data_IF_276853187828
#
_entry.id   IF_276853187828
#
_cell.length_a   1.000
_cell.length_b   1.000
_cell.length_c   1.000
_cell.angle_alpha   90.00
_cell.angle_beta   90.00
_cell.angle_gamma   90.00
#
_symmetry.space_group_name_H-M   'P 1'
#
loop_
_entity.id
_entity.type
_entity.pdbx_description
1 polymer ?
#
# COMPACT_ATOMS: atom_id res chain seq x y z
N UNK A 1 5.06 -19.11 -4.60
CA UNK A 1 5.94 -19.61 -3.77
C UNK A 1 7.25 -18.67 -3.26
N UNK A 2 8.07 -19.08 -2.20
CA UNK A 2 9.32 -18.38 -1.76
C UNK A 2 10.11 -18.17 -3.10
N UNK A 3 10.41 -19.26 -4.23
CA UNK A 3 11.39 -18.92 -5.51
C UNK A 3 11.00 -17.40 -5.72
N UNK A 4 9.62 -17.28 -6.21
CA UNK A 4 9.22 -15.91 -6.89
C UNK A 4 9.35 -15.09 -6.42
N UNK A 5 8.96 -14.69 -4.80
CA UNK A 5 9.56 -13.53 -4.34
C UNK A 5 10.54 -13.22 -3.96
N UNK A 6 11.38 -14.12 -3.95
CA UNK A 6 13.39 -14.00 -4.32
C UNK A 6 13.99 -13.46 -5.73
N UNK A 7 13.37 -14.24 -6.71
CA UNK A 7 13.33 -13.65 -7.90
C UNK A 7 13.00 -12.45 -8.15
N UNK A 8 11.79 -11.57 -7.84
CA UNK A 8 11.22 -10.82 -7.82
C UNK A 8 11.76 -9.62 -7.02
N UNK A 9 12.39 -10.04 -6.31
CA UNK A 9 13.15 -9.06 -5.42
C UNK A 9 14.17 -8.86 -5.80
N UNK A 10 15.36 -9.42 -6.44
CA UNK A 10 16.14 -9.78 -7.19
C UNK A 10 15.77 -8.50 -8.06
N UNK A 11 15.22 -9.12 -9.10
CA UNK A 11 15.22 -8.10 -10.15
C UNK A 11 14.86 -6.77 -10.31
N UNK A 12 14.08 -6.23 -9.03
CA UNK A 12 13.81 -5.11 -9.07
C UNK A 12 15.14 -4.86 -8.43
N UNK A 13 15.66 -5.16 -7.02
CA UNK A 13 17.05 -4.30 -6.52
C UNK A 13 18.06 -4.41 -7.74
N UNK A 14 18.39 -5.18 -8.67
CA UNK A 14 19.24 -5.42 -9.93
C UNK A 14 19.07 -4.07 -10.80
N UNK A 15 17.46 -4.07 -10.81
CA UNK A 15 17.01 -3.03 -11.37
C UNK A 15 16.82 -1.02 -11.15
N UNK A 16 17.88 -1.33 -9.48
CA UNK A 16 17.81 -0.09 -8.54
C UNK A 16 16.05 0.30 -8.25
N UNK A 17 15.31 -0.69 -7.90
CA UNK A 17 13.91 -0.04 -7.15
C UNK A 17 14.46 -1.20 -6.14
N UNK A 18 14.00 0.34 -5.23
CA UNK A 18 13.54 -0.39 -3.56
C UNK A 18 12.51 -1.28 -3.77
N UNK A 19 12.10 -2.18 -2.28
CA UNK A 19 11.42 -3.50 -2.56
C UNK A 19 10.77 -3.11 -0.56
N UNK A 20 9.63 -2.63 -0.82
CA UNK A 20 8.60 -2.46 0.37
C UNK A 20 7.49 -3.71 0.54
N UNK A 21 7.07 -4.21 1.50
CA UNK A 21 5.71 -5.25 1.81
C UNK A 21 6.31 -6.64 1.73
N UNK A 22 7.47 -7.15 1.25
CA UNK A 22 7.68 -8.40 1.35
C UNK A 22 9.26 -8.72 1.09
N UNK A 23 8.86 -10.15 2.15
CA UNK A 23 10.41 -10.45 2.38
C UNK A 23 10.68 -11.85 2.62
N UNK A 24 11.45 -12.49 2.98
CA UNK A 24 12.09 -13.67 3.78
C UNK A 24 11.10 -14.43 4.78
N UNK A 25 10.78 -13.63 5.28
CA UNK A 25 9.59 -13.79 6.66
C UNK A 25 8.97 -12.48 7.07
N UNK A 26 8.11 -12.32 7.60
CA UNK A 26 7.37 -11.70 8.26
C UNK A 26 8.10 -10.84 8.72
N UNK A 27 9.19 -10.67 9.56
CA UNK A 27 10.62 -9.64 9.95
C UNK A 27 10.82 -8.99 8.90
N UNK A 28 10.90 -9.24 7.61
CA UNK A 28 11.47 -8.28 6.72
C UNK A 28 10.39 -8.17 6.01
N UNK A 29 9.35 -8.92 5.64
CA UNK A 29 7.84 -8.39 4.61
C UNK A 29 7.64 -7.14 5.81
N UNK A 30 7.56 -7.16 6.77
CA UNK A 30 7.23 -5.67 7.69
C UNK A 30 8.07 -4.57 7.54
N UNK A 31 9.42 -4.32 7.20
CA UNK A 31 10.56 -3.66 7.39
C UNK A 31 9.56 -2.37 6.38
N UNK A 32 9.66 -1.32 6.90
CA UNK A 32 9.24 0.37 6.69
C UNK A 32 10.34 0.77 5.63
N UNK A 33 9.94 1.34 4.81
CA UNK A 33 10.93 1.68 3.68
C UNK A 33 11.11 3.66 3.65
N UNK A 34 12.14 3.50 4.13
CA UNK A 34 12.54 5.20 4.40
C UNK A 34 12.77 5.78 3.39
N UNK A 35 12.75 6.94 2.69
CA UNK A 35 12.94 7.32 1.63
C UNK A 35 12.85 9.38 2.02
N UNK A 36 14.59 9.47 1.70
CA UNK A 36 14.96 10.54 1.69
C UNK A 36 15.02 12.07 1.05
N UNK A 37 14.44 12.92 0.68
CA UNK A 37 14.69 13.77 -0.51
C UNK A 37 14.56 15.36 0.04
N UNK A 38 15.22 15.74 -0.32
CA UNK A 38 15.29 17.61 0.17
C UNK A 38 14.64 17.57 1.71
N UNK A 39 15.69 16.89 2.37
CA UNK A 39 15.77 17.17 3.78
C UNK A 39 14.79 16.43 4.37
N UNK A 40 13.46 15.74 3.54
CA UNK A 40 12.36 15.16 4.17
C UNK A 40 12.31 13.86 4.25
N UNK A 41 11.79 13.16 5.19
CA UNK A 41 11.77 11.75 5.56
C UNK A 41 10.52 11.31 4.83
N UNK A 42 10.15 10.52 3.77
CA UNK A 42 8.87 9.51 4.02
C UNK A 42 9.51 8.07 4.18
N UNK A 43 8.02 7.79 5.09
CA UNK A 43 8.28 6.50 5.35
C UNK A 43 7.17 5.96 4.60
N UNK A 44 7.58 4.69 3.93
CA UNK A 44 6.46 3.83 2.87
C UNK A 44 5.58 2.39 3.62
N UNK A 45 4.96 2.21 3.90
CA UNK A 45 4.38 0.78 4.61
C UNK A 45 3.45 -0.05 3.65
N UNK A 46 4.25 -1.24 3.23
CA UNK A 46 2.63 -1.77 1.89
C UNK A 46 2.74 -3.23 2.86
N UNK A 47 1.04 -3.24 3.29
CA UNK A 47 0.73 -4.52 3.15
C UNK A 47 -0.61 -5.08 2.17
N UNK A 48 -1.10 -6.03 2.18
CA UNK A 48 -1.74 -6.74 1.00
C UNK A 48 -3.24 -7.76 2.46
N UNK A 49 -3.92 -7.76 1.88
CA UNK A 49 -4.83 -8.69 2.91
C UNK A 49 -4.65 -10.42 2.73
N UNK A 50 -5.17 -10.82 3.45
CA UNK A 50 -4.95 -12.71 3.81
C UNK A 50 -5.53 -13.36 2.55
N UNK A 51 -4.56 -13.24 1.38
CA UNK A 51 -4.87 -14.30 0.26
C UNK A 51 -4.08 -15.44 0.13
N UNK A 52 -3.03 -15.22 -0.37
CA UNK A 52 -2.47 -16.84 -0.95
C UNK A 52 -0.98 -16.84 -0.39
N UNK A 53 -0.21 -15.46 -0.47
CA UNK A 53 1.22 -15.29 -0.43
C UNK A 53 1.48 -14.73 1.22
N UNK A 54 0.90 -14.84 2.25
CA UNK A 54 1.66 -13.97 3.32
C UNK A 54 2.69 -14.68 3.92
N UNK A 55 3.56 -13.72 4.15
CA UNK A 55 4.43 -14.30 5.02
C UNK A 55 4.78 -14.52 6.42
N UNK A 56 5.08 -15.54 6.79
CA UNK A 56 5.17 -16.11 8.24
C UNK A 56 6.24 -15.88 8.52
N UNK A 57 7.04 -16.73 10.25
CA UNK A 57 7.90 -16.14 11.12
C UNK A 57 9.18 -17.11 9.64
N UNK A 58 8.54 -17.88 9.36
CA UNK A 58 9.61 -19.21 8.76
C UNK A 58 9.20 -19.33 7.10
N UNK A 59 8.41 -18.10 6.23
CA UNK A 59 8.07 -18.78 5.14
C UNK A 59 7.89 -16.78 4.33
N UNK A 60 8.55 -17.11 3.30
CA UNK A 60 8.71 -15.83 2.47
C UNK A 60 7.22 -15.29 1.83
N UNK A 61 7.14 -14.28 2.04
CA UNK A 61 5.69 -13.48 1.46
C UNK A 61 5.43 -12.49 1.74
N UNK A 62 4.37 -11.74 1.47
CA UNK A 62 4.13 -10.62 1.61
C UNK A 62 3.90 -10.16 3.32
N UNK A 63 3.78 -8.84 3.39
CA UNK A 63 3.42 -8.87 4.77
C UNK A 63 1.99 -8.07 5.25
N UNK A 64 0.92 -9.03 5.97
CA UNK A 64 -0.43 -9.03 5.72
C UNK A 64 -0.74 -7.74 6.60
N UNK A 65 -2.04 -7.65 6.43
CA UNK A 65 -2.55 -6.29 6.77
C UNK A 65 -3.13 -6.95 7.67
N UNK A 66 -2.53 -6.92 8.77
CA UNK A 66 -2.97 -7.22 10.64
C UNK A 66 -3.24 -5.73 11.14
N UNK A 67 -3.56 -4.86 11.44
CA UNK A 67 -3.84 -3.58 11.88
C UNK A 67 -3.35 -3.07 13.47
N UNK A 68 -2.92 -4.47 14.15
CA UNK A 68 -2.55 -4.53 14.93
C UNK A 68 -0.88 -4.12 14.73
N UNK A 69 -0.28 -5.25 14.07
CA UNK A 69 0.87 -4.97 13.58
C UNK A 69 1.28 -3.45 12.51
N UNK A 70 0.21 -3.22 12.18
CA UNK A 70 0.39 -2.12 11.26
C UNK A 70 0.31 -0.90 12.08
N UNK A 71 -0.37 -0.55 13.38
CA UNK A 71 -0.52 0.30 14.41
C UNK A 71 0.93 0.15 14.44
N UNK A 72 1.46 -0.19 15.06
CA UNK A 72 3.06 0.03 16.17
C UNK A 72 4.08 0.44 14.53
N UNK A 73 3.93 -0.53 13.55
CA UNK A 73 4.72 0.25 12.14
C UNK A 73 4.28 1.38 12.04
N UNK A 74 3.24 2.08 11.98
CA UNK A 74 2.71 3.46 11.45
C UNK A 74 3.30 4.33 12.68
N UNK A 75 3.25 3.78 13.97
CA UNK A 75 3.67 4.57 15.27
C UNK A 75 5.33 4.51 15.38
N UNK A 76 6.28 3.48 14.83
CA UNK A 76 7.25 3.34 14.53
C UNK A 76 7.54 4.60 13.18
N UNK A 77 7.46 4.73 12.55
CA UNK A 77 7.41 5.00 11.06
C UNK A 77 6.95 6.95 11.40
N UNK A 78 5.90 7.18 12.24
CA UNK A 78 5.74 9.00 12.62
C UNK A 78 6.58 9.01 13.44
N UNK A 79 7.42 8.46 14.47
CA UNK A 79 8.61 9.03 15.16
C UNK A 79 9.99 9.24 14.42
N UNK A 80 9.89 8.17 13.00
CA UNK A 80 11.45 8.51 12.26
C UNK A 80 11.06 9.23 11.09
N UNK A 81 10.31 9.75 10.61
CA UNK A 81 9.77 10.30 9.74
C UNK A 81 8.86 11.29 9.24
N UNK A 82 8.90 12.76 8.57
CA UNK A 82 7.66 13.59 8.33
C UNK A 82 6.74 13.09 7.98
N UNK A 83 6.71 12.17 6.87
CA UNK A 83 5.56 11.91 6.05
C UNK A 83 5.50 10.66 6.76
N UNK A 84 4.03 9.96 6.59
CA UNK A 84 3.96 8.01 6.80
C UNK A 84 2.87 7.98 5.93
N UNK A 85 3.19 7.42 4.00
CA UNK A 85 2.53 6.87 3.71
C UNK A 85 2.16 5.41 3.85
N UNK A 86 0.30 4.91 3.46
CA UNK A 86 0.52 3.67 4.01
C UNK A 86 -0.19 2.65 2.64
N UNK A 87 0.56 1.99 1.73
CA UNK A 87 -0.12 1.23 0.89
C UNK A 87 -1.15 -0.13 1.06
N UNK A 88 -2.34 -0.25 0.79
CA UNK A 88 -2.27 -1.15 0.71
C UNK A 88 -3.19 -2.02 -0.35
N UNK A 89 -2.95 -3.60 -0.38
CA UNK A 89 -3.32 -4.27 -1.52
C UNK A 89 -4.35 -4.80 -0.91
N UNK A 90 -5.69 -4.91 -1.37
CA UNK A 90 -6.53 -5.23 -0.63
C UNK A 90 -8.25 -5.46 -1.06
N UNK A 91 -9.43 -5.32 -0.44
CA UNK A 91 -10.71 -5.01 -1.19
C UNK A 91 -11.46 -5.95 -1.68
N UNK A 92 -12.55 -5.67 -2.22
CA UNK A 92 -13.49 -6.91 -3.15
C UNK A 92 -12.78 -6.78 -4.98
N UNK A 93 -12.55 -7.53 -5.22
CA UNK A 93 -12.44 -7.16 -6.85
C UNK A 93 -13.83 -7.12 -7.22
N UNK A 94 -13.33 -6.04 -8.52
CA UNK A 94 -14.86 -5.37 -9.27
C UNK A 94 -15.35 -4.73 -8.55
N UNK A 95 -15.02 -3.97 -7.02
CA UNK A 95 -16.39 -3.04 -6.65
C UNK A 95 -15.70 -2.03 -6.58
N UNK A 96 -16.07 -1.15 -6.70
CA UNK A 96 -16.26 0.18 -6.82
C UNK A 96 -16.53 0.79 -5.26
N UNK A 97 -17.30 0.64 -4.64
CA UNK A 97 -16.85 1.24 -2.94
C UNK A 97 -16.40 0.42 -2.32
N UNK A 98 -15.71 1.23 -1.47
CA UNK A 98 -15.07 0.30 -0.10
C UNK A 98 -16.03 -0.04 0.55
N UNK A 99 -15.45 -1.32 1.42
CA UNK A 99 -16.21 -2.06 2.35
C UNK A 99 -16.53 -1.21 3.60
N UNK A 100 -17.88 -1.30 4.58
CA UNK A 100 -17.18 -0.74 5.85
C UNK A 100 -16.02 -1.04 6.81
N UNK A 101 -15.54 -1.95 6.42
CA UNK A 101 -14.36 -2.71 7.32
C UNK A 101 -13.01 -2.02 6.42
N UNK A 102 -12.99 -2.12 4.69
CA UNK A 102 -12.18 -1.33 4.64
C UNK A 102 -11.66 0.32 4.95
N UNK A 103 -13.14 1.12 5.03
CA UNK A 103 -13.36 2.26 5.37
C UNK A 103 -12.69 2.66 7.34
N UNK A 104 -13.22 1.79 8.29
CA UNK A 104 -12.97 1.76 9.32
C UNK A 104 -11.39 1.41 9.69
N UNK A 105 -10.73 0.50 8.81
CA UNK A 105 -9.35 -0.13 8.94
C UNK A 105 -8.69 1.19 8.44
N UNK A 106 -9.10 2.23 7.36
CA UNK A 106 -8.02 2.83 6.53
C UNK A 106 -8.22 4.30 7.22
N UNK A 107 -9.56 4.64 7.92
CA UNK A 107 -9.48 5.43 9.36
C UNK A 107 -8.61 5.27 10.29
N UNK A 108 -8.77 4.59 10.90
CA UNK A 108 -7.78 3.83 11.64
C UNK A 108 -6.11 3.72 11.69
N UNK A 109 -5.90 4.06 10.41
CA UNK A 109 -4.37 4.02 10.22
C UNK A 109 -4.15 5.69 10.01
N UNK A 110 -5.23 6.24 9.90
CA UNK A 110 -5.01 7.77 9.75
C UNK A 110 -4.83 8.59 11.12
N UNK A 111 -5.86 7.76 11.95
CA UNK A 111 -5.92 8.24 13.42
C UNK A 111 -4.31 7.38 14.15
N UNK A 112 -4.17 6.29 13.83
CA UNK A 112 -2.50 6.44 14.28
C UNK A 112 -1.39 7.15 13.70
N UNK A 113 -1.44 7.72 13.11
CA UNK A 113 -0.67 8.76 11.84
C UNK A 113 -0.27 8.55 10.56
N UNK A 114 -0.50 7.80 9.96
CA UNK A 114 -0.92 7.73 8.32
C UNK A 114 -1.32 9.54 7.44
N UNK A 115 -0.17 9.75 6.90
CA UNK A 115 -0.61 11.12 6.56
C UNK A 115 -0.84 11.02 4.85
N UNK A 116 -1.01 9.85 4.59
CA UNK A 116 -1.92 9.16 3.16
C UNK A 116 -2.50 7.61 3.07
N UNK A 117 -3.66 6.93 2.68
CA UNK A 117 -3.38 5.63 2.29
C UNK A 117 -4.09 5.33 1.23
N UNK A 118 -3.19 4.73 0.19
CA UNK A 118 -3.71 4.60 -0.84
C UNK A 118 -3.70 2.65 -1.08
N UNK A 119 -5.24 2.14 -1.22
CA UNK A 119 -5.78 1.18 -1.84
C UNK A 119 -5.31 0.80 -3.46
N UNK A 120 -5.07 -0.40 -3.18
CA UNK A 120 -5.12 -0.71 -4.85
C UNK A 120 -5.40 -2.32 -4.82
N UNK A 121 -5.86 -3.31 -5.93
CA UNK A 121 -6.41 -4.70 -5.81
C UNK A 121 -7.70 -4.64 -6.59
N UNK A 122 -8.71 -3.88 -6.32
CA UNK A 122 -9.96 -4.21 -7.06
C UNK A 122 -10.37 -4.21 -8.42
N UNK A 123 -8.89 -3.98 -9.33
CA UNK A 123 -8.76 -4.03 -10.74
C UNK A 123 -10.37 -2.87 -11.37
N UNK A 124 -10.62 -1.97 -10.75
CA UNK A 124 -11.06 -0.75 -10.82
C UNK A 124 -11.24 0.19 -10.02
N UNK A 125 -11.26 1.36 -10.41
CA UNK A 125 -11.48 2.77 -9.66
C UNK A 125 -12.03 2.60 -8.73
N UNK A 126 -11.80 3.14 -7.60
CA UNK A 126 -13.14 2.93 -6.40
C UNK A 126 -13.16 4.90 -5.83
N UNK A 127 -13.88 5.66 -4.69
CA UNK A 127 -13.84 6.81 -4.31
C UNK A 127 -12.62 6.70 -3.54
N UNK A 128 -12.84 8.31 -3.00
CA UNK A 128 -11.63 8.44 -2.35
C UNK A 128 -12.28 9.28 -0.95
N UNK A 129 -11.89 9.86 0.25
CA UNK A 129 -12.60 10.21 0.91
C UNK A 129 -11.35 11.37 1.32
N UNK A 130 -11.28 12.36 2.00
CA UNK A 130 -10.12 13.07 3.16
C UNK A 130 -11.21 13.19 4.51
N UNK A 131 -10.19 12.28 5.33
CA UNK A 131 -10.76 12.03 6.58
C UNK A 131 -9.40 12.39 7.86
N UNK A 132 -9.77 13.46 8.22
CA UNK A 132 -9.36 14.73 9.17
C UNK A 132 -7.96 14.87 8.53
N UNK A 133 -8.34 15.95 7.15
CA UNK A 133 -7.62 16.37 6.22
C UNK A 133 -6.28 15.37 5.49
N UNK A 134 -6.69 13.97 5.74
CA UNK A 134 -5.09 13.07 5.29
C UNK A 134 -6.34 11.91 4.10
N UNK A 135 -5.66 12.09 2.76
CA UNK A 135 -6.49 11.73 1.53
C UNK A 135 -6.38 9.99 2.31
N UNK A 136 -7.41 9.51 1.43
CA UNK A 136 -7.60 7.74 1.78
C UNK A 136 -8.51 7.61 0.01
N UNK A 137 -7.01 6.81 -0.52
CA UNK A 137 -7.87 6.22 -1.70
C UNK A 137 -8.40 4.98 -1.59
N UNK A 138 -9.25 4.46 -2.14
CA UNK A 138 -9.80 3.41 -1.91
C UNK A 138 -9.59 2.34 -3.04
N UNK A 139 -9.38 2.83 -4.08
CA UNK A 139 -9.14 1.59 -5.59
C UNK A 139 -8.35 2.73 -6.38
N UNK A 140 -7.65 2.46 -6.58
CA UNK A 140 -6.78 3.21 -8.16
C UNK A 140 -6.94 2.89 -9.21
N UNK A 141 -7.62 1.54 -9.47
CA UNK A 141 -7.82 0.69 -10.88
C UNK A 141 -6.30 0.17 -11.06
N UNK A 142 -6.68 -0.51 -12.19
CA UNK A 142 -5.58 -0.90 -12.85
C UNK A 142 -4.35 0.34 -13.59
N UNK A 143 -3.10 0.55 -13.54
CA UNK A 143 -2.20 0.79 -14.27
C UNK A 143 -2.01 0.27 -15.52
N UNK A 144 -1.25 -0.96 -15.79
CA UNK A 144 -0.90 -1.82 -16.93
C UNK A 144 -1.52 -3.37 -16.29
N UNK A 145 -2.76 -3.47 -16.96
CA UNK A 145 -3.01 -5.06 -16.51
C UNK A 145 -3.34 -5.47 -18.07
N UNK A 146 -2.02 -6.33 -18.71
CA UNK A 146 -2.51 -6.84 -19.90
C UNK A 146 -2.99 -8.26 -20.01
N UNK A 147 -4.47 -8.41 -20.01
CA UNK A 147 -5.51 -9.02 -20.17
C UNK A 147 -6.02 -9.64 -21.35
N UNK A 148 -6.74 -11.14 -22.01
CA UNK A 148 -6.88 -10.99 -23.29
C UNK A 148 -8.32 -11.16 -23.29
N UNK A 149 -8.93 -10.60 -21.99
CA UNK A 149 -10.49 -11.29 -21.43
C UNK A 149 -11.21 -9.88 -22.21
N UNK A 150 -12.28 -9.56 -22.52
CA UNK A 150 -12.94 -8.54 -22.92
C UNK A 150 -13.02 -7.78 -21.57
N UNK A 151 -12.28 -6.57 -21.73
CA UNK A 151 -12.27 -5.33 -20.81
C UNK A 151 -13.60 -4.82 -20.74
N UNK A 152 -14.10 -4.97 -19.25
CA UNK A 152 -14.97 -3.71 -18.79
C UNK A 152 -14.64 -2.73 -19.04
N UNK A 153 -15.40 -1.77 -19.31
CA UNK A 153 -14.41 -0.22 -19.25
C UNK A 153 -13.67 0.11 -17.86
N UNK A 154 -14.32 -0.38 -16.82
CA UNK A 154 -13.99 0.21 -15.34
C UNK A 154 -12.48 -1.00 -14.98
N UNK A 155 -12.07 -1.61 -16.18
CA UNK A 155 -10.92 -2.53 -15.97
C UNK A 155 -9.66 -1.65 -16.62
N UNK A 156 -9.99 -0.50 -17.69
CA UNK A 156 -8.98 -0.72 -18.66
C UNK A 156 -9.32 1.20 -18.00
N UNK A 157 -9.72 1.63 -16.83
CA UNK A 157 -9.85 2.90 -16.77
C UNK A 157 -9.31 2.58 -14.94
N UNK A 158 -8.42 4.07 -14.50
CA UNK A 158 -7.73 3.93 -13.30
C UNK A 158 -7.06 5.56 -12.79
N UNK A 159 -6.87 5.40 -11.73
CA UNK A 159 -6.50 7.13 -11.54
C UNK A 159 -4.75 6.94 -11.12
N UNK A 160 -4.11 8.07 -11.45
CA UNK A 160 -3.30 8.53 -11.77
C UNK A 160 -3.12 9.01 -10.55
N UNK A 161 -2.67 8.85 -9.45
CA UNK A 161 -2.61 10.07 -8.09
C UNK A 161 -0.97 10.70 -7.66
N UNK A 162 -0.88 11.74 -8.11
CA UNK A 162 0.62 12.66 -7.49
C UNK A 162 0.28 13.36 -5.94
N UNK A 163 0.58 13.10 -5.06
CA UNK A 163 0.74 13.15 -3.60
C UNK A 163 1.67 13.95 -3.47
N UNK A 164 1.67 15.15 -3.06
CA UNK A 164 2.30 16.15 -2.45
C UNK A 164 2.92 16.38 -1.43
N UNK A 165 3.85 15.89 -0.82
CA UNK A 165 4.48 15.63 0.95
C UNK A 165 5.18 17.10 0.75
N UNK A 166 4.83 18.27 1.42
CA UNK A 166 4.74 19.47 1.61
C UNK A 166 4.31 19.99 3.30
N UNK A 167 4.69 21.11 3.41
CA UNK A 167 3.88 21.42 4.68
C UNK A 167 2.35 21.36 4.57
N UNK A 168 1.60 21.44 3.91
CA UNK A 168 0.52 20.76 3.75
C UNK A 168 0.42 19.59 2.57
N UNK A 169 -0.34 18.46 2.56
CA UNK A 169 -0.52 17.18 1.77
C UNK A 169 -1.55 17.81 0.84
N UNK A 170 -1.07 18.02 -0.69
CA UNK A 170 -1.89 18.49 -1.87
C UNK A 170 -2.07 16.77 -2.83
N UNK A 171 -3.09 17.35 -3.86
CA UNK A 171 -2.82 15.58 -4.60
C UNK A 171 -3.79 16.51 -5.68
N UNK A 172 -3.36 15.69 -6.96
CA UNK A 172 -4.03 16.22 -8.31
C UNK A 172 -4.41 15.16 -8.81
#
# INVERSE_FOLDING_TARGET
>A
GAEGVRKTMSCCLDGGLDVVGVGENLKEAGKILYVKRKGKILAVINCCEHEFSIATDSAAGANPLNPIAQFYKIKEAKEKADFVLVIVHGGHEHFQLPSPRMQETYRFFVDTGADAVVNHHQHCYSGYEFYKEKPIFYGLGNFCFDWDGIPKKMWTEGYFVEIKFDKEISFN
#
